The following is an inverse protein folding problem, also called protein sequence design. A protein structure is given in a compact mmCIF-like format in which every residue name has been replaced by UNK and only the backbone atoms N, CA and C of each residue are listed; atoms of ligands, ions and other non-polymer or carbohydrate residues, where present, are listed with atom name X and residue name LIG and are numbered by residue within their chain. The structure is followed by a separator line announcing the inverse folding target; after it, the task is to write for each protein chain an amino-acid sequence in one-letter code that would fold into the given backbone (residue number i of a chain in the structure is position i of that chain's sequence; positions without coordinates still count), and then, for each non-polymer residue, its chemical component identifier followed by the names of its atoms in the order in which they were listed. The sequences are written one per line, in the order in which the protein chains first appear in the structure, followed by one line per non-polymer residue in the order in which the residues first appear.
data_IF_770248660293
#
_entry.id   IF_770248660293
#
_cell.length_a   1.000
_cell.length_b   1.000
_cell.length_c   1.000
_cell.angle_alpha   90.00
_cell.angle_beta   90.00
_cell.angle_gamma   90.00
#
_symmetry.space_group_name_H-M   'P 1'
#
loop_
_entity.id
_entity.type
_entity.pdbx_description
1 polymer ?
#
# COMPACT_ATOMS: atom_id res chain seq x y z
N UNK A 1 -25.65 6.22 -38.64
CA UNK A 1 -25.12 5.35 -39.02
C UNK A 1 -23.28 4.78 -38.60
N UNK A 2 -22.33 6.12 -39.28
CA UNK A 2 -20.66 5.58 -38.88
C UNK A 2 -20.88 6.11 -37.22
N UNK A 3 -21.22 7.22 -37.07
CA UNK A 3 -21.17 7.93 -35.84
C UNK A 3 -21.72 6.46 -34.61
N UNK A 4 -22.78 5.87 -35.15
CA UNK A 4 -23.36 5.20 -33.53
C UNK A 4 -22.07 3.93 -33.80
N UNK A 5 -21.27 3.46 -34.86
CA UNK A 5 -20.46 2.66 -34.66
C UNK A 5 -19.42 2.89 -34.25
N UNK A 6 -18.99 4.50 -34.34
CA UNK A 6 -17.98 5.07 -33.55
C UNK A 6 -17.94 4.86 -31.84
N UNK A 7 -19.08 5.22 -31.76
CA UNK A 7 -19.89 5.41 -30.32
C UNK A 7 -19.47 3.84 -29.92
N UNK A 8 -20.41 2.65 -30.00
CA UNK A 8 -20.25 1.31 -29.49
C UNK A 8 -18.59 0.76 -29.51
N UNK A 9 -17.96 0.99 -30.20
CA UNK A 9 -16.20 0.81 -30.67
C UNK A 9 -15.88 0.95 -29.34
N UNK A 10 -15.90 2.63 -29.52
CA UNK A 10 -15.30 3.47 -28.00
C UNK A 10 -16.27 2.53 -26.73
N UNK A 11 -17.22 2.51 -26.82
CA UNK A 11 -17.84 2.01 -25.33
C UNK A 11 -16.97 0.62 -25.07
N UNK A 12 -17.11 0.07 -26.04
CA UNK A 12 -16.50 -1.28 -25.84
C UNK A 12 -15.32 -1.32 -25.62
N UNK A 13 -14.12 -0.58 -26.27
CA UNK A 13 -13.28 -0.38 -25.77
C UNK A 13 -12.63 0.47 -24.06
N UNK A 14 -13.74 1.61 -23.75
CA UNK A 14 -13.60 1.92 -22.38
C UNK A 14 -14.22 1.19 -21.63
N UNK A 15 -15.15 -0.28 -21.72
CA UNK A 15 -15.71 -1.31 -20.76
C UNK A 15 -14.23 -2.21 -20.66
N UNK A 16 -13.71 -2.32 -21.80
CA UNK A 16 -12.40 -3.47 -21.88
C UNK A 16 -11.59 -3.11 -21.05
N UNK A 17 -11.08 -1.48 -21.12
CA UNK A 17 -9.53 -1.04 -20.25
C UNK A 17 -10.42 -0.69 -19.08
N UNK A 18 -11.27 -0.04 -18.80
CA UNK A 18 -11.89 0.25 -17.34
C UNK A 18 -12.29 -1.02 -16.36
N UNK A 19 -12.52 -2.35 -17.56
CA UNK A 19 -12.86 -3.62 -16.41
C UNK A 19 -11.42 -4.83 -16.20
N UNK A 20 -10.84 -4.61 -17.52
CA UNK A 20 -10.17 -5.68 -17.57
C UNK A 20 -8.57 -4.99 -17.12
N UNK A 21 -7.84 -4.16 -17.71
CA UNK A 21 -6.75 -3.30 -17.29
C UNK A 21 -6.71 -3.36 -15.88
N UNK A 22 -7.62 -2.61 -14.91
CA UNK A 22 -7.97 -2.92 -13.90
C UNK A 22 -8.04 -3.60 -12.57
N UNK A 23 -7.55 -5.29 -13.16
CA UNK A 23 -7.56 -6.18 -13.23
C UNK A 23 -6.73 -6.80 -11.62
N UNK A 24 -6.23 -6.85 -10.52
CA UNK A 24 -4.66 -7.05 -9.47
C UNK A 24 -4.42 -8.22 -9.81
N UNK A 25 -2.98 -8.45 -10.83
CA UNK A 25 -2.50 -9.60 -10.35
C UNK A 25 -1.48 -9.64 -9.21
N UNK A 26 -0.87 -10.99 -9.13
CA UNK A 26 -0.25 -11.23 -7.78
C UNK A 26 1.55 -10.66 -7.75
N UNK A 27 1.40 -10.62 -9.30
CA UNK A 27 2.75 -9.95 -9.90
C UNK A 27 2.96 -7.93 -9.00
N UNK A 28 1.87 -7.81 -9.87
CA UNK A 28 1.32 -6.08 -9.15
C UNK A 28 1.48 -6.35 -7.79
N UNK A 29 0.80 -7.07 -7.12
CA UNK A 29 0.70 -7.18 -5.79
C UNK A 29 2.54 -7.15 -4.82
N UNK A 30 3.06 -8.29 -5.25
CA UNK A 30 4.34 -8.49 -4.96
C UNK A 30 5.09 -7.27 -5.35
N UNK A 31 4.90 -6.50 -6.71
CA UNK A 31 5.82 -5.64 -6.73
C UNK A 31 5.36 -4.00 -6.22
N UNK A 32 4.09 -4.25 -6.00
CA UNK A 32 3.65 -2.88 -4.79
C UNK A 32 4.19 -2.92 -3.52
N UNK A 33 4.39 -4.42 -3.30
CA UNK A 33 5.32 -4.33 -1.83
C UNK A 33 6.62 -4.17 -1.79
N UNK A 34 7.05 -4.80 -2.88
CA UNK A 34 8.88 -4.07 -3.06
C UNK A 34 8.92 -2.88 -3.14
N UNK A 35 8.08 -1.79 -3.69
CA UNK A 35 8.54 -1.30 -4.11
C UNK A 35 7.88 0.16 -2.72
N UNK A 36 7.33 -0.42 -1.72
CA UNK A 36 6.61 0.24 -0.49
C UNK A 36 8.11 -0.09 0.32
N UNK A 37 8.68 -1.16 0.36
CA UNK A 37 9.89 -1.28 1.08
C UNK A 37 10.92 -0.92 0.98
N UNK A 38 11.42 -0.86 -0.23
CA UNK A 38 12.25 -0.10 -0.99
C UNK A 38 11.78 1.82 -0.92
N UNK A 39 10.83 2.67 -0.76
CA UNK A 39 10.80 3.67 -0.33
C UNK A 39 10.74 3.90 1.22
N UNK A 40 10.55 2.67 1.77
CA UNK A 40 10.61 3.09 3.71
C UNK A 40 12.35 2.95 3.52
N UNK A 41 12.71 2.04 2.90
CA UNK A 41 14.64 2.00 3.20
C UNK A 41 14.78 3.33 2.66
N UNK A 42 15.02 3.82 1.56
CA UNK A 42 15.15 5.21 0.77
C UNK A 42 14.62 6.39 2.30
N UNK A 43 13.99 6.13 3.23
CA UNK A 43 12.94 7.35 4.14
C UNK A 43 11.97 8.44 3.08
N UNK A 44 11.58 7.59 2.02
CA UNK A 44 10.63 8.50 0.98
C UNK A 44 9.28 8.21 1.41
N UNK A 45 8.64 9.15 2.30
CA UNK A 45 7.41 9.61 2.85
C UNK A 45 6.54 9.91 1.84
N UNK A 46 7.53 10.82 0.65
CA UNK A 46 6.22 11.28 0.38
C UNK A 46 5.86 9.95 -1.17
N UNK A 47 6.37 9.37 -1.48
CA UNK A 47 6.12 7.86 -2.30
C UNK A 47 5.33 7.60 -1.76
N UNK A 48 5.01 7.54 -0.25
CA UNK A 48 4.29 6.03 0.54
C UNK A 48 2.90 6.62 0.57
N UNK A 49 3.03 8.59 0.76
CA UNK A 49 1.56 9.11 0.90
C UNK A 49 1.49 9.17 -0.32
N UNK A 50 2.01 9.15 -1.67
CA UNK A 50 0.96 9.59 -2.82
C UNK A 50 0.59 8.11 -3.02
N UNK A 51 0.82 7.02 -2.63
CA UNK A 51 -0.18 5.61 -3.02
C UNK A 51 -1.00 5.11 -2.18
N UNK A 52 -1.36 6.42 -1.35
CA UNK A 52 -2.59 6.61 -0.69
C UNK A 52 -4.05 6.64 -1.52
N UNK A 53 -5.12 6.46 -1.49
CA UNK A 53 -6.31 6.81 -2.31
C UNK A 53 -6.84 7.90 -1.29
N UNK A 54 -7.51 8.83 -2.24
CA UNK A 54 -8.23 10.30 -1.87
C UNK A 54 -9.51 9.57 -0.88
N UNK A 55 -9.94 8.19 -0.57
CA UNK A 55 -11.07 8.03 0.12
C UNK A 55 -10.61 7.13 1.34
N UNK A 56 -9.22 7.42 1.37
CA UNK A 56 -8.49 6.29 2.35
C UNK A 56 -9.56 6.73 3.79
N UNK A 57 -9.97 5.60 4.71
CA UNK A 57 -10.21 5.92 6.17
C UNK A 57 -9.77 4.79 6.64
N UNK A 58 -8.88 5.01 7.82
CA UNK A 58 -8.46 4.30 9.09
C UNK A 58 -8.90 4.52 10.38
N UNK A 59 -9.04 3.63 10.76
CA UNK A 59 -8.98 3.77 12.48
C UNK A 59 -8.30 2.23 13.37
N UNK A 60 -7.53 3.37 14.09
CA UNK A 60 -6.94 2.28 15.22
C UNK A 60 -7.42 2.26 16.98
N UNK A 61 -7.32 1.35 17.24
CA UNK A 61 -7.93 0.84 18.84
C UNK A 61 -6.77 0.73 19.89
N UNK A 62 -6.36 1.92 20.80
CA UNK A 62 -5.61 1.57 21.63
C UNK A 62 -5.96 1.40 22.48
N UNK A 63 -5.60 0.16 23.10
CA UNK A 63 -5.96 -1.01 24.03
C UNK A 63 -5.63 -0.14 25.50
N UNK A 64 -4.68 0.86 25.38
CA UNK A 64 -4.12 1.49 26.77
C UNK A 64 -5.09 2.84 26.99
N UNK A 65 -5.82 3.35 25.88
CA UNK A 65 -6.68 4.51 26.43
C UNK A 65 -8.49 3.94 26.41
N UNK A 66 -8.48 2.84 25.74
CA UNK A 66 -9.62 2.38 24.70
C UNK A 66 -10.76 3.19 24.46
N UNK A 67 -9.67 4.06 23.77
CA UNK A 67 -9.72 4.70 22.19
C UNK A 67 -10.14 4.59 20.91
N UNK A 68 -11.17 4.41 20.18
CA UNK A 68 -10.80 4.67 18.19
C UNK A 68 -10.61 5.41 17.92
N UNK A 69 -9.33 5.71 17.73
CA UNK A 69 -9.17 7.12 16.74
C UNK A 69 -8.97 6.42 14.91
N UNK A 70 -10.00 7.86 14.14
CA UNK A 70 -10.13 7.42 12.85
C UNK A 70 -9.03 8.10 12.46
N UNK A 71 -8.77 8.45 11.23
CA UNK A 71 -8.10 8.83 10.32
C UNK A 71 -8.45 9.05 9.01
N UNK A 72 -8.36 9.79 8.28
CA UNK A 72 -8.55 10.39 6.94
C UNK A 72 -6.95 10.35 6.13
N UNK A 73 -6.48 9.93 4.91
CA UNK A 73 -5.32 10.57 4.21
C UNK A 73 -4.95 11.39 4.60
N UNK A 74 -4.64 12.50 4.98
CA UNK A 74 -4.01 13.21 4.79
C UNK A 74 -3.70 13.18 6.46
N UNK A 75 -4.12 12.69 7.65
CA UNK A 75 -3.92 12.64 9.35
C UNK A 75 -3.03 11.47 8.92
N UNK A 76 -3.02 10.03 8.38
CA UNK A 76 -2.56 9.01 8.00
C UNK A 76 -0.89 9.64 7.12
N UNK A 77 -1.09 10.40 6.65
CA UNK A 77 0.10 10.76 5.55
C UNK A 77 0.95 11.51 6.70
N UNK A 78 0.45 12.17 7.41
CA UNK A 78 1.72 12.90 8.54
C UNK A 78 1.94 12.67 9.65
N UNK A 79 1.39 11.40 9.56
CA UNK A 79 1.78 9.94 10.47
C UNK A 79 3.19 9.12 9.84
N UNK A 80 2.97 8.81 8.68
CA UNK A 80 3.77 8.27 8.03
C UNK A 80 5.15 9.31 7.96
N UNK A 81 5.27 10.77 7.47
CA UNK A 81 6.40 11.35 7.80
C UNK A 81 6.58 11.80 8.78
N UNK A 82 6.34 11.70 9.84
CA UNK A 82 6.77 12.04 11.29
C UNK A 82 7.50 10.62 11.56
N UNK A 83 6.88 9.61 10.93
CA UNK A 83 7.67 8.09 11.87
C UNK A 83 9.06 7.88 11.03
N UNK A 84 8.82 8.67 9.40
CA UNK A 84 10.08 8.54 8.49
C UNK A 84 10.91 9.26 9.25
N UNK A 85 10.59 10.54 9.44
CA UNK A 85 11.50 11.82 9.72
C UNK A 85 12.64 11.45 10.59
N UNK A 86 11.61 10.86 12.06
CA UNK A 86 12.58 9.72 12.60
C UNK A 86 13.83 9.14 12.83
N UNK A 87 13.26 8.26 11.84
CA UNK A 87 14.36 7.13 11.40
C UNK A 87 15.47 7.81 10.57
N UNK A 88 14.98 8.45 10.03
CA UNK A 88 15.91 9.47 9.21
C UNK A 88 16.66 9.88 10.35
N UNK A 89 16.25 11.27 11.03
CA UNK A 89 17.18 11.62 12.25
C UNK A 89 18.23 10.42 12.84
N UNK A 90 17.52 9.58 13.43
CA UNK A 90 18.43 8.61 13.72
C UNK A 90 19.27 7.83 13.40
N UNK A 91 19.22 7.69 11.52
CA UNK A 91 19.93 7.02 11.16
C UNK A 91 20.97 7.90 10.59
N UNK A 92 21.06 9.42 10.58
CA UNK A 92 21.98 10.22 10.43
C UNK A 92 22.87 10.59 11.50
N UNK A 93 22.15 10.75 13.08
CA UNK A 93 22.49 10.75 14.30
C UNK A 93 24.02 9.37 14.56
N UNK A 94 23.44 8.36 14.04
CA UNK A 94 24.65 6.84 14.11
C UNK A 94 25.29 6.84 12.46
N UNK A 95 25.77 8.16 11.92
CA UNK A 95 26.24 8.31 10.58
C UNK A 95 25.88 7.11 9.63
N UNK A 96 24.88 7.41 9.49
CA UNK A 96 24.26 6.48 8.60
C UNK A 96 24.37 4.73 8.90
N UNK A 97 24.78 4.56 10.01
CA UNK A 97 24.84 2.69 10.49
C UNK A 97 23.33 2.73 10.86
N UNK A 98 22.56 2.73 11.49
CA UNK A 98 21.12 2.57 11.26
C UNK A 98 20.28 2.65 10.61
N UNK A 99 20.62 1.21 9.07
CA UNK A 99 19.72 0.75 8.40
C UNK A 99 18.36 0.08 8.46
N UNK A 100 16.95 0.79 8.01
CA UNK A 100 15.89 -0.24 8.15
C UNK A 100 16.00 -1.17 7.58
N UNK A 101 16.58 -2.54 8.66
CA UNK A 101 16.46 -3.56 7.54
C UNK A 101 14.84 -4.67 7.33
N UNK A 102 14.35 -4.34 6.75
CA UNK A 102 12.68 -4.67 6.46
C UNK A 102 12.82 -5.80 5.83
N UNK A 103 13.33 -6.86 6.23
CA UNK A 103 12.86 -8.71 5.61
C UNK A 103 11.16 -9.03 5.22
N UNK A 104 10.95 -8.98 4.74
CA UNK A 104 9.18 -8.99 4.85
C UNK A 104 9.04 -10.30 3.44
N UNK A 105 8.34 -11.30 3.93
CA UNK A 105 7.93 -12.27 2.60
C UNK A 105 6.46 -12.80 2.70
N UNK A 106 6.19 -12.27 1.47
CA UNK A 106 4.72 -12.74 1.42
C UNK A 106 4.50 -14.33 0.76
N UNK A 107 3.44 -14.92 1.85
CA UNK A 107 4.08 -16.04 1.67
C UNK A 107 2.56 -16.93 0.79
N UNK A 108 1.41 -15.87 1.19
CA UNK A 108 -0.08 -15.66 0.15
C UNK A 108 -0.77 -14.93 0.01
N UNK A 109 -1.32 -14.98 -1.36
CA UNK A 109 -2.12 -13.82 -1.94
C UNK A 109 -3.42 -14.40 -2.33
N UNK A 110 -4.38 -13.93 -2.01
CA UNK A 110 -5.86 -14.00 -2.49
C UNK A 110 -6.37 -13.38 -3.17
N UNK A 111 -7.09 -13.40 -4.07
CA UNK A 111 -7.65 -12.34 -4.97
C UNK A 111 -9.17 -12.15 -4.75
N UNK A 112 -10.01 -11.30 -4.94
CA UNK A 112 -11.07 -11.40 -4.94
C UNK A 112 -11.24 -12.03 -6.67
N UNK A 113 -13.43 -12.68 -6.72
CA UNK A 113 -13.29 -13.12 -7.83
C UNK A 113 -13.22 -11.85 -8.91
N UNK A 114 -13.64 -10.63 -8.66
CA UNK A 114 -13.76 -9.57 -9.36
C UNK A 114 -11.93 -8.54 -9.65
N UNK A 115 -10.98 -8.94 -8.73
CA UNK A 115 -9.88 -8.86 -8.57
C UNK A 115 -9.41 -7.37 -8.54
N UNK A 116 -10.54 -7.05 -8.11
CA UNK A 116 -10.19 -5.37 -7.11
C UNK A 116 -9.72 -5.45 -5.71
N UNK A 117 -9.62 -6.48 -5.47
CA UNK A 117 -9.17 -6.87 -3.71
C UNK A 117 -8.20 -8.04 -3.35
N UNK A 118 -7.03 -7.68 -3.16
CA UNK A 118 -6.50 -8.69 -2.44
C UNK A 118 -6.68 -8.83 -0.83
N UNK A 119 -6.06 -10.05 -0.18
CA UNK A 119 -5.62 -10.09 0.96
C UNK A 119 -4.51 -11.05 1.35
N UNK A 120 -3.57 -10.56 1.78
CA UNK A 120 -2.48 -11.16 1.40
C UNK A 120 -1.38 -11.19 2.83
N UNK A 121 -1.21 -12.27 3.05
CA UNK A 121 -0.41 -13.06 4.07
C UNK A 121 1.20 -13.15 4.50
N UNK A 122 1.92 -12.14 4.79
CA UNK A 122 3.09 -12.27 4.82
C UNK A 122 3.78 -12.27 6.07
N UNK A 123 5.27 -12.19 6.54
CA UNK A 123 6.02 -12.34 7.51
C UNK A 123 6.92 -11.83 7.53
N UNK A 124 7.48 -10.94 8.74
CA UNK A 124 8.72 -10.58 8.58
C UNK A 124 9.56 -11.94 8.85
N UNK A 125 10.65 -11.92 8.16
CA UNK A 125 11.14 -13.22 8.45
C UNK A 125 12.67 -12.69 9.80
N UNK A 126 12.78 -12.10 10.20
CA UNK A 126 13.42 -11.53 11.49
C UNK A 126 12.85 -12.21 13.01
N UNK A 127 11.60 -11.94 12.57
CA UNK A 127 10.90 -11.99 14.02
C UNK A 127 9.91 -13.31 13.73
N UNK A 128 9.89 -13.68 12.55
CA UNK A 128 8.88 -15.08 12.38
C UNK A 128 7.29 -14.87 13.06
N UNK A 129 6.67 -13.35 13.20
CA UNK A 129 5.98 -12.90 13.27
C UNK A 129 4.46 -13.15 12.70
N UNK A 130 3.77 -14.05 12.76
CA UNK A 130 2.54 -14.06 11.59
C UNK A 130 1.58 -12.25 11.73
N UNK A 131 1.82 -11.61 10.81
CA UNK A 131 1.25 -10.79 10.50
C UNK A 131 0.07 -11.08 9.98
N UNK A 132 -1.01 -11.82 10.65
CA UNK A 132 -2.36 -11.86 10.00
C UNK A 132 -3.39 -10.62 10.27
N UNK A 133 -3.95 -10.14 9.16
CA UNK A 133 -4.59 -9.05 9.15
C UNK A 133 -5.87 -9.86 8.53
N UNK A 134 -6.61 -9.96 10.23
CA UNK A 134 -7.84 -10.22 9.70
C UNK A 134 -9.09 -8.94 10.12
#
# INVERSE_FOLDING_TARGET
MKKLILLAILAGLAWWYFDHSRRMTEADIRAAYEADIDAMRRFDSEFLCARMSDDYAGSETSRQDDTEEHFDQAAQCQRIKRSIATMQQLSVATGGRLALKIDYEIKAIELSPDRKHADAVGIDRETGRHDDWT
#
